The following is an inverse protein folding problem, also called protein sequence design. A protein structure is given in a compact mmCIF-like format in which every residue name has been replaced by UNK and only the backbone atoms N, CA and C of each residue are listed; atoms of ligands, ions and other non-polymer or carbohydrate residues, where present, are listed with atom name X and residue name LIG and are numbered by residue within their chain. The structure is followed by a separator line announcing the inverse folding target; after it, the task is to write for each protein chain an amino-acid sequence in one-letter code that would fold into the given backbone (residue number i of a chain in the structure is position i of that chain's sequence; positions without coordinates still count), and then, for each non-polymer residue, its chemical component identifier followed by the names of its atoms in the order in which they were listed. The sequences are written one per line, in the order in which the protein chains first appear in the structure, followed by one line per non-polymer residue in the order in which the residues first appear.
data_IF_264458428033
#
_entry.id   IF_264458428033
#
_cell.length_a   1.000
_cell.length_b   1.000
_cell.length_c   1.000
_cell.angle_alpha   90.00
_cell.angle_beta   90.00
_cell.angle_gamma   90.00
#
_symmetry.space_group_name_H-M   'P 1'
#
loop_
_entity.id
_entity.type
_entity.pdbx_description
1 polymer ?
#
# COMPACT_ATOMS: atom_id res chain seq x y z
N UNK A 1 26.66 -3.72 -28.53
CA UNK A 1 26.09 -4.46 -27.47
C UNK A 1 25.21 -3.98 -28.16
N UNK A 2 23.70 -4.90 -28.62
CA UNK A 2 22.49 -4.24 -29.11
C UNK A 2 21.74 -3.67 -27.76
N UNK A 3 20.47 -2.96 -28.20
CA UNK A 3 19.74 -2.17 -27.13
C UNK A 3 19.06 -3.31 -26.25
N UNK A 4 19.09 -4.38 -26.13
CA UNK A 4 18.18 -5.36 -25.66
C UNK A 4 18.83 -5.36 -24.34
N UNK A 5 20.39 -5.85 -25.02
CA UNK A 5 21.58 -6.35 -24.01
C UNK A 5 21.77 -5.36 -22.85
N UNK A 6 21.57 -3.62 -23.72
CA UNK A 6 22.02 -2.70 -22.39
C UNK A 6 21.00 -2.35 -21.72
N UNK A 7 19.34 -2.69 -22.10
CA UNK A 7 18.32 -2.41 -21.63
C UNK A 7 18.73 -3.39 -20.23
N UNK A 8 18.67 -5.00 -20.51
CA UNK A 8 18.70 -5.33 -19.43
C UNK A 8 19.77 -5.25 -18.29
N UNK A 9 20.76 -4.83 -19.04
CA UNK A 9 22.07 -4.51 -17.96
C UNK A 9 21.66 -3.40 -17.24
N UNK A 10 21.06 -2.18 -17.44
CA UNK A 10 20.54 -1.41 -16.81
C UNK A 10 18.94 -1.63 -15.64
N UNK A 11 18.44 -3.00 -15.98
CA UNK A 11 17.39 -3.32 -15.14
C UNK A 11 18.10 -3.86 -14.18
N UNK A 12 18.86 -4.99 -14.17
CA UNK A 12 19.80 -5.26 -12.92
C UNK A 12 20.47 -4.94 -12.47
N UNK A 13 21.21 -3.86 -12.58
CA UNK A 13 21.47 -2.56 -12.03
C UNK A 13 20.85 -2.14 -11.14
N UNK A 14 19.58 -1.53 -11.80
CA UNK A 14 18.43 -0.72 -10.87
C UNK A 14 18.19 -1.64 -9.80
N UNK A 15 17.77 -3.42 -10.61
CA UNK A 15 17.33 -4.21 -8.94
C UNK A 15 18.33 -4.41 -8.12
N UNK A 16 19.60 -4.17 -8.12
CA UNK A 16 20.75 -4.62 -7.30
C UNK A 16 20.64 -3.21 -6.68
N UNK A 17 20.61 -2.19 -7.27
CA UNK A 17 20.73 -0.59 -6.32
C UNK A 17 19.20 -0.40 -5.57
N UNK A 18 18.24 -1.26 -5.78
CA UNK A 18 17.09 -1.57 -4.80
C UNK A 18 17.48 -2.06 -3.63
N UNK A 19 18.14 -3.46 -4.03
CA UNK A 19 18.12 -4.28 -2.70
C UNK A 19 19.48 -3.71 -1.92
N UNK A 20 20.36 -2.67 -2.29
CA UNK A 20 21.48 -2.16 -1.59
C UNK A 20 20.65 -1.33 -0.43
N UNK A 21 19.58 -0.14 -1.05
CA UNK A 21 18.73 0.41 -0.27
C UNK A 21 19.53 1.54 0.19
N UNK A 22 20.75 1.88 -0.25
CA UNK A 22 21.17 3.19 -0.29
C UNK A 22 20.80 4.61 -0.69
N UNK A 23 20.54 4.51 -1.80
CA UNK A 23 20.12 6.02 -2.28
C UNK A 23 18.31 5.93 -2.04
N UNK A 24 17.81 6.84 -2.55
CA UNK A 24 15.98 6.78 -2.44
C UNK A 24 15.56 6.02 -3.73
N UNK A 25 14.53 5.11 -3.34
CA UNK A 25 14.31 4.59 -4.41
C UNK A 25 13.74 5.53 -5.95
N UNK A 26 12.89 6.60 -5.76
CA UNK A 26 12.95 7.73 -6.42
C UNK A 26 14.35 8.03 -7.59
N UNK A 27 14.71 8.39 -6.65
CA UNK A 27 16.31 8.31 -6.83
C UNK A 27 16.89 7.55 -8.49
N UNK A 28 17.04 6.20 -7.60
CA UNK A 28 17.29 5.02 -8.41
C UNK A 28 16.81 4.90 -9.85
N UNK A 29 15.55 4.81 -9.35
CA UNK A 29 14.35 4.70 -10.99
C UNK A 29 14.66 6.05 -11.84
N UNK A 30 14.71 7.17 -11.46
CA UNK A 30 14.93 8.48 -12.02
C UNK A 30 16.22 8.53 -12.74
N UNK A 31 17.46 8.11 -12.82
CA UNK A 31 18.29 7.75 -13.16
C UNK A 31 18.34 6.43 -13.95
N UNK A 32 17.71 5.20 -13.72
CA UNK A 32 18.00 4.19 -14.99
C UNK A 32 16.87 4.55 -15.97
N UNK A 33 15.98 5.39 -15.70
CA UNK A 33 14.93 5.68 -16.66
C UNK A 33 15.68 6.61 -17.83
N UNK A 34 16.41 7.88 -16.97
CA UNK A 34 16.88 8.55 -17.88
C UNK A 34 18.28 7.55 -18.52
N UNK A 35 18.54 6.71 -17.84
CA UNK A 35 19.48 6.17 -18.52
C UNK A 35 19.10 5.27 -19.65
N UNK A 36 18.31 4.51 -19.39
CA UNK A 36 17.31 4.39 -20.61
C UNK A 36 17.27 4.78 -21.62
N UNK A 37 16.73 6.32 -21.39
CA UNK A 37 16.02 7.22 -22.52
C UNK A 37 17.33 7.90 -23.32
N UNK A 38 18.62 7.59 -22.93
CA UNK A 38 20.02 7.96 -23.71
C UNK A 38 20.88 7.03 -24.46
N UNK A 39 20.79 5.88 -23.50
CA UNK A 39 21.27 4.33 -24.46
C UNK A 39 20.34 3.61 -24.88
N UNK A 40 19.36 4.10 -25.48
CA UNK A 40 18.13 3.11 -26.37
C UNK A 40 17.77 3.81 -27.21
N UNK A 41 18.32 4.15 -28.26
CA UNK A 41 17.41 4.97 -29.58
C UNK A 41 16.53 4.75 -30.19
N UNK A 42 15.31 3.30 -29.68
CA UNK A 42 14.92 3.07 -30.08
C UNK A 42 13.11 3.62 -28.83
N UNK A 43 13.99 3.90 -27.55
CA UNK A 43 12.80 4.90 -26.83
C UNK A 43 12.99 6.28 -27.35
N UNK A 44 11.68 6.71 -27.63
CA UNK A 44 11.31 7.98 -27.95
C UNK A 44 11.43 9.25 -26.44
N UNK A 45 11.86 10.36 -26.75
CA UNK A 45 12.14 11.30 -25.18
C UNK A 45 10.86 11.34 -24.28
N UNK A 46 9.79 11.76 -25.06
CA UNK A 46 8.07 11.64 -24.84
C UNK A 46 8.30 10.33 -23.41
N UNK A 47 8.65 8.89 -24.15
CA UNK A 47 8.12 7.88 -23.52
C UNK A 47 9.05 8.01 -21.92
N UNK A 48 10.17 8.54 -21.74
CA UNK A 48 10.69 9.01 -21.24
C UNK A 48 9.59 9.12 -19.56
N UNK A 49 9.06 10.01 -19.92
CA UNK A 49 8.42 11.29 -19.48
C UNK A 49 6.43 10.66 -18.90
N UNK A 50 6.42 9.63 -19.71
CA UNK A 50 4.64 8.96 -19.97
C UNK A 50 4.40 8.79 -18.89
N UNK A 51 5.28 7.85 -17.85
CA UNK A 51 4.90 7.40 -16.61
C UNK A 51 4.38 8.55 -15.84
N UNK A 52 5.04 9.48 -15.83
CA UNK A 52 4.86 10.71 -14.09
C UNK A 52 3.16 11.48 -14.97
N UNK A 53 2.45 11.26 -16.27
CA UNK A 53 1.18 11.75 -16.29
C UNK A 53 0.56 10.35 -16.07
N UNK A 54 0.58 9.21 -15.60
CA UNK A 54 0.13 7.95 -15.70
C UNK A 54 -1.19 8.49 -14.83
N UNK A 55 -2.30 7.24 -14.76
CA UNK A 55 -3.33 7.23 -14.58
C UNK A 55 -3.32 7.14 -13.00
N UNK A 56 -2.42 5.92 -12.53
CA UNK A 56 -1.49 5.54 -11.72
C UNK A 56 -1.25 6.61 -10.86
N UNK A 57 -0.55 7.14 -10.90
CA UNK A 57 0.01 8.37 -10.42
C UNK A 57 -1.30 9.00 -9.73
N UNK A 58 -2.04 9.67 -10.47
CA UNK A 58 -3.43 10.04 -9.65
C UNK A 58 -3.99 9.34 -9.35
N UNK A 59 -4.05 7.77 -9.24
CA UNK A 59 -4.88 7.33 -8.66
C UNK A 59 -4.59 7.10 -7.12
N UNK A 60 -3.17 7.12 -7.13
CA UNK A 60 -2.35 6.79 -5.31
C UNK A 60 -2.71 7.98 -4.50
N UNK A 61 -2.25 8.84 -5.53
CA UNK A 61 -2.08 10.26 -4.87
C UNK A 61 -3.70 11.00 -4.31
N UNK A 62 -4.85 10.61 -5.30
CA UNK A 62 -5.78 11.03 -4.71
C UNK A 62 -6.20 10.02 -3.55
N UNK A 63 -6.11 8.65 -3.67
CA UNK A 63 -6.25 7.90 -2.32
C UNK A 63 -5.56 7.94 -0.99
N UNK A 64 -3.90 8.38 -1.28
CA UNK A 64 -3.32 9.07 -0.23
C UNK A 64 -4.03 10.26 0.59
N UNK A 65 -4.72 11.24 -0.46
CA UNK A 65 -5.44 12.41 0.37
C UNK A 65 -6.70 11.85 0.68
N UNK A 66 -7.56 10.60 0.41
CA UNK A 66 -8.90 10.53 0.85
C UNK A 66 -8.90 9.95 2.04
N UNK A 67 -7.72 8.99 2.29
CA UNK A 67 -6.92 8.17 3.50
C UNK A 67 -6.38 8.77 4.27
N UNK A 68 -5.77 10.38 4.39
CA UNK A 68 -5.14 10.56 5.30
C UNK A 68 -5.87 11.79 5.57
N UNK A 69 -7.24 11.88 5.13
CA UNK A 69 -8.48 12.70 5.60
C UNK A 69 -8.94 11.84 6.86
N UNK A 70 -9.49 10.95 6.78
CA UNK A 70 -9.86 10.04 7.75
C UNK A 70 -8.47 10.16 9.28
N UNK A 71 -7.67 10.07 9.26
CA UNK A 71 -6.31 10.35 10.04
C UNK A 71 -6.81 11.64 10.53
N UNK A 72 -6.80 12.92 9.74
CA UNK A 72 -6.93 14.53 9.87
C UNK A 72 -8.25 14.26 10.70
N UNK A 73 -9.43 14.11 10.26
CA UNK A 73 -10.65 14.28 10.80
C UNK A 73 -10.52 13.51 12.33
N UNK A 74 -9.52 12.84 12.75
CA UNK A 74 -9.93 11.88 14.10
C UNK A 74 -10.90 11.05 14.04
N UNK A 75 -11.41 10.45 12.66
CA UNK A 75 -11.88 9.21 13.12
C UNK A 75 -11.36 8.01 13.27
N UNK A 76 -10.07 8.10 12.79
CA UNK A 76 -9.41 6.45 13.15
C UNK A 76 -9.32 6.52 14.70
N UNK A 77 -9.30 7.63 15.45
CA UNK A 77 -9.11 7.94 16.79
C UNK A 77 -10.09 7.52 17.42
N UNK A 78 -11.65 8.04 17.08
CA UNK A 78 -12.82 7.82 17.74
C UNK A 78 -13.11 5.93 17.43
N UNK A 79 -12.89 5.59 16.40
CA UNK A 79 -12.64 4.55 16.20
C UNK A 79 -11.66 3.02 17.18
N UNK A 80 -10.22 3.38 17.62
CA UNK A 80 -9.58 3.71 18.74
C UNK A 80 -10.15 3.83 19.98
N UNK A 81 -10.90 4.30 20.15
CA UNK A 81 -11.21 4.64 21.32
C UNK A 81 -12.68 4.04 21.67
N UNK A 82 -13.20 3.70 21.07
CA UNK A 82 -14.53 2.75 21.06
C UNK A 82 -13.80 1.21 21.34
N UNK A 83 -12.67 0.67 20.72
CA UNK A 83 -12.62 -0.56 20.66
C UNK A 83 -11.47 -0.64 22.17
N UNK A 84 -10.82 0.31 22.52
CA UNK A 84 -10.45 0.40 23.75
C UNK A 84 -11.34 0.12 25.31
N UNK A 85 -12.74 0.91 24.89
CA UNK A 85 -14.38 0.71 25.83
C UNK A 85 -14.32 -0.26 25.88
N UNK A 86 -14.31 -1.39 24.82
CA UNK A 86 -15.12 -2.74 24.42
C UNK A 86 -14.01 -3.58 25.48
N UNK A 87 -14.93 -4.88 26.19
CA UNK A 87 -14.34 -5.94 26.58
C UNK A 87 -13.15 -6.46 26.01
N UNK A 88 -13.39 -6.20 24.65
CA UNK A 88 -11.70 -6.55 23.50
C UNK A 88 -10.79 -6.43 24.18
N UNK A 89 -10.54 -5.32 24.41
CA UNK A 89 -9.50 -4.49 25.19
C UNK A 89 -8.95 -5.19 26.88
N UNK A 90 -9.65 -6.47 27.12
CA UNK A 90 -9.43 -7.11 28.59
C UNK A 90 -8.93 -8.49 28.15
N UNK A 91 -8.56 -8.56 27.05
CA UNK A 91 -7.91 -9.92 26.42
C UNK A 91 -7.28 -9.76 25.29
N UNK A 92 -6.07 -9.44 25.32
CA UNK A 92 -4.79 -9.32 24.74
C UNK A 92 -4.69 -10.54 23.32
N UNK A 93 -4.95 -11.60 23.45
CA UNK A 93 -4.80 -12.64 21.99
C UNK A 93 -6.53 -12.07 21.47
N UNK A 94 -7.87 -11.54 21.76
CA UNK A 94 -9.15 -11.00 21.59
C UNK A 94 -8.85 -9.84 20.98
N UNK A 95 -8.17 -8.96 21.28
CA UNK A 95 -7.50 -7.47 21.06
C UNK A 95 -6.64 -7.74 19.73
N UNK A 96 -5.52 -8.68 19.81
CA UNK A 96 -4.79 -8.91 18.59
C UNK A 96 -5.96 -8.83 17.04
N UNK A 97 -6.50 -10.17 17.69
CA UNK A 97 -7.77 -10.23 16.54
C UNK A 97 -8.81 -9.37 15.89
N UNK A 98 -8.95 -8.55 16.77
CA UNK A 98 -9.91 -7.95 16.51
C UNK A 98 -9.37 -6.33 15.31
N UNK A 99 -8.09 -5.70 16.04
CA UNK A 99 -6.40 -4.98 15.38
C UNK A 99 -6.23 -5.51 14.22
N UNK A 100 -6.17 -6.93 13.73
CA UNK A 100 -5.40 -7.68 12.87
C UNK A 100 -7.36 -7.56 11.88
N UNK A 101 -8.08 -7.52 12.13
CA UNK A 101 -9.31 -7.56 10.75
C UNK A 101 -8.98 -6.21 10.78
N UNK A 102 -9.43 -5.18 11.74
CA UNK A 102 -9.47 -4.11 10.81
C UNK A 102 -8.37 -2.96 10.53
N UNK A 103 -7.21 -3.85 10.69
CA UNK A 103 -6.21 -3.07 10.14
C UNK A 103 -6.37 -4.18 8.41
N UNK A 104 -6.67 -4.96 8.54
CA UNK A 104 -6.34 -5.90 7.22
C UNK A 104 -7.62 -5.30 6.63
N UNK A 105 -8.98 -4.96 7.12
CA UNK A 105 -10.15 -4.09 6.39
C UNK A 105 -9.63 -2.71 5.66
N UNK A 106 -9.09 -1.53 6.79
CA UNK A 106 -8.80 -0.01 6.53
C UNK A 106 -7.51 -0.30 4.88
N UNK A 107 -6.23 -1.11 5.97
CA UNK A 107 -5.49 -1.35 4.66
C UNK A 107 -5.65 -1.40 3.42
N UNK A 108 -6.90 -2.10 3.17
CA UNK A 108 -7.53 -2.52 1.60
C UNK A 108 -8.00 -1.59 0.79
N UNK A 109 -7.89 -0.27 1.39
CA UNK A 109 -8.40 1.41 0.97
C UNK A 109 -7.54 2.53 1.38
N UNK A 110 -6.28 2.09 2.32
CA UNK A 110 -5.71 3.23 2.64
C UNK A 110 -4.00 2.65 2.33
N UNK A 111 -2.82 3.69 2.07
CA UNK A 111 -1.77 2.89 2.37
C UNK A 111 -1.37 2.48 3.60
N UNK A 112 -0.39 1.16 3.34
CA UNK A 112 -0.35 0.27 4.49
C UNK A 112 0.63 0.91 5.59
N UNK A 113 1.73 1.51 5.15
CA UNK A 113 2.40 2.64 6.21
C UNK A 113 1.78 3.27 6.67
N UNK A 114 0.89 4.22 6.41
CA UNK A 114 -0.02 5.31 7.11
C UNK A 114 -0.97 4.46 7.87
N UNK A 115 -1.48 3.34 7.53
CA UNK A 115 -2.29 2.82 8.66
C UNK A 115 -2.03 2.15 9.51
N UNK A 116 -0.59 1.83 9.56
CA UNK A 116 0.13 1.09 10.38
C UNK A 116 0.37 2.35 11.83
N UNK A 117 0.79 3.05 11.11
CA UNK A 117 1.56 4.37 11.70
C UNK A 117 0.55 4.97 12.41
N UNK A 118 -0.77 4.86 11.84
CA UNK A 118 -1.62 5.54 12.91
C UNK A 118 -2.53 4.74 13.39
N UNK A 119 -2.41 3.45 13.79
CA UNK A 119 -2.50 2.52 14.99
C UNK A 119 -1.48 2.30 15.42
N UNK A 120 -0.01 2.47 15.65
CA UNK A 120 0.72 2.42 16.45
C UNK A 120 1.01 3.76 17.91
N UNK A 121 0.06 4.74 17.79
CA UNK A 121 0.18 5.31 19.20
C UNK A 121 -1.10 4.60 19.65
N UNK A 122 -2.60 4.52 19.22
CA UNK A 122 -3.44 4.01 19.80
C UNK A 122 -3.32 2.93 20.06
N UNK A 123 -2.56 1.97 19.32
CA UNK A 123 -2.44 0.48 20.45
C UNK A 123 -1.62 0.67 21.89
N UNK A 124 -0.29 1.86 21.62
CA UNK A 124 0.34 1.94 22.47
C UNK A 124 -0.51 2.65 24.09
N UNK A 125 -1.16 3.64 23.42
CA UNK A 125 -1.86 4.46 24.42
C UNK A 125 -3.48 3.00 25.50
N UNK A 126 -3.76 1.97 24.45
CA UNK A 126 -4.31 1.13 25.42
C UNK A 126 -3.88 0.41 25.97
N UNK A 127 -2.44 0.03 25.54
CA UNK A 127 -1.35 -0.93 26.09
C UNK A 127 -1.15 -0.36 27.66
N UNK A 128 -0.84 1.11 27.24
CA UNK A 128 -0.38 1.62 28.57
C UNK A 128 -1.83 1.93 29.74
N UNK A 129 -2.92 1.95 29.25
CA UNK A 129 -3.62 2.11 29.86
C UNK A 129 -4.71 0.78 30.20
N UNK A 130 -3.73 -0.79 30.14
CA UNK A 130 -4.49 -2.38 30.34
C UNK A 130 -3.67 -2.42 31.75
N UNK A 131 -2.90 -1.55 32.40
CA UNK A 131 -2.20 -2.43 33.48
C UNK A 131 -1.75 -3.30 33.64
N UNK A 132 -0.84 -3.49 32.07
CA UNK A 132 -0.36 -4.64 31.74
C UNK A 132 -0.54 -6.10 31.29
N UNK A 133 -2.18 -5.76 31.05
CA UNK A 133 -2.85 -6.73 30.14
C UNK A 133 -2.41 -6.85 28.51
N UNK A 134 -2.22 -5.84 28.29
CA UNK A 134 -1.99 -5.71 26.98
C UNK A 134 -0.26 -5.52 26.80
N UNK A 135 0.42 -6.22 25.71
CA UNK A 135 1.69 -5.30 25.33
C UNK A 135 1.78 -4.77 24.03
N UNK A 136 1.92 -3.55 24.21
CA UNK A 136 2.15 -3.32 22.47
C UNK A 136 2.60 -3.71 21.57
N UNK A 137 4.21 -3.87 22.15
CA UNK A 137 4.56 -4.98 21.11
C UNK A 137 4.18 -6.76 20.66
N UNK A 138 3.81 -7.07 21.12
CA UNK A 138 2.44 -8.34 20.72
C UNK A 138 1.40 -8.02 19.88
N UNK A 139 0.99 -6.53 19.93
CA UNK A 139 0.09 -6.33 18.31
C UNK A 139 0.07 -5.69 17.45
N UNK A 140 1.55 -4.92 17.95
CA UNK A 140 1.76 -4.08 16.50
C UNK A 140 2.71 -4.73 15.39
N UNK A 141 3.35 -6.21 15.78
CA UNK A 141 4.09 -7.01 14.71
C UNK A 141 2.47 -7.81 14.00
N UNK A 142 1.68 -8.25 14.63
CA UNK A 142 0.59 -8.71 14.10
C UNK A 142 -0.38 -7.51 12.94
N UNK A 143 -0.52 -6.38 13.42
CA UNK A 143 -1.28 -5.39 12.98
C UNK A 143 -0.38 -4.63 11.79
N UNK A 144 0.96 -4.70 11.64
CA UNK A 144 1.91 -4.40 10.80
C UNK A 144 1.73 -5.56 9.38
N UNK A 145 1.82 -7.04 9.71
CA UNK A 145 1.79 -8.01 8.90
C UNK A 145 0.23 -8.07 8.43
N UNK A 146 -1.06 -7.76 8.89
CA UNK A 146 -2.57 -7.03 8.95
C UNK A 146 -2.39 -6.42 7.76
N UNK A 147 -1.75 -5.31 8.07
CA UNK A 147 -1.71 -4.22 7.16
C UNK A 147 -1.54 -4.00 5.45
N UNK A 148 -0.30 -5.14 5.52
CA UNK A 148 0.48 -5.42 3.87
C UNK A 148 -0.95 -6.49 3.35
N UNK A 149 -1.09 -7.55 4.21
CA UNK A 149 -1.73 -8.27 3.52
C UNK A 149 -3.38 -7.70 3.01
N UNK A 150 -3.68 -6.51 4.29
CA UNK A 150 -4.80 -6.20 3.98
C UNK A 150 -4.89 -5.19 2.32
N UNK A 151 -3.64 -3.98 2.60
CA UNK A 151 -3.25 -3.90 1.34
C UNK A 151 -2.80 -4.32 -0.30
N UNK A 152 -2.54 -5.99 -0.32
CA UNK A 152 -2.63 -7.02 -0.84
C UNK A 152 -4.02 -7.06 -1.85
N UNK A 153 -5.10 -6.94 -0.67
CA UNK A 153 -6.59 -7.26 -1.00
C UNK A 153 -7.02 -6.60 -2.38
N UNK A 154 -6.34 -5.20 -2.71
CA UNK A 154 -7.44 -4.31 -3.59
C UNK A 154 -6.06 -3.51 -4.08
N UNK A 155 -6.34 -3.41 -5.60
CA UNK A 155 -5.60 -2.46 -6.33
C UNK A 155 -5.02 -1.62 -5.50
N UNK A 156 -5.36 -0.33 -4.40
CA UNK A 156 -5.78 0.90 -4.34
C UNK A 156 -4.85 0.53 -2.93
N UNK A 157 -4.88 -0.09 -2.29
CA UNK A 157 -4.44 -0.38 -0.94
C UNK A 157 -2.64 -1.03 -0.99
N UNK A 158 -1.81 -0.70 -1.71
CA UNK A 158 -0.66 -1.26 -2.24
C UNK A 158 -0.26 -0.58 -3.28
N UNK A 159 0.88 0.39 -3.19
CA UNK A 159 1.68 0.91 -4.12
C UNK A 159 2.48 -0.20 -5.59
N UNK A 160 2.92 -1.32 -4.53
CA UNK A 160 3.77 -2.18 -5.95
C UNK A 160 2.47 -2.90 -7.15
N UNK A 161 1.29 -3.39 -6.35
CA UNK A 161 0.44 -3.79 -7.31
C UNK A 161 -0.66 -2.44 -8.54
N UNK A 162 0.04 -1.05 -8.27
CA UNK A 162 -1.00 -0.05 -9.00
C UNK A 162 0.76 0.12 -10.08
N UNK A 163 1.79 -0.15 -9.70
CA UNK A 163 2.81 -0.44 -10.49
C UNK A 163 2.91 -1.59 -11.37
N UNK A 164 2.44 -2.64 -11.01
CA UNK A 164 2.71 -3.88 -11.94
C UNK A 164 1.17 -3.51 -12.67
N UNK A 165 0.05 -2.79 -12.19
CA UNK A 165 -0.98 -2.42 -13.14
C UNK A 165 -0.67 -1.88 -14.34
N UNK A 166 0.24 -0.75 -13.81
CA UNK A 166 0.77 0.35 -14.74
C UNK A 166 1.59 -0.16 -15.72
N UNK A 167 2.24 -1.21 -15.65
CA UNK A 167 3.67 -1.88 -16.44
C UNK A 167 2.27 -2.55 -17.56
N UNK A 168 1.33 -3.34 -17.21
CA UNK A 168 0.35 -4.57 -17.58
C UNK A 168 0.01 -3.61 -18.39
N UNK A 169 -0.75 -2.37 -18.02
CA UNK A 169 -1.74 -1.27 -19.29
C UNK A 169 -0.68 -0.90 -20.16
N UNK A 170 0.75 -1.04 -20.28
CA UNK A 170 1.46 -1.19 -21.21
C UNK A 170 1.64 -1.93 -22.70
N UNK A 171 0.82 -3.53 -22.35
CA UNK A 171 1.06 -4.21 -23.70
C UNK A 171 -0.67 -4.04 -24.04
N UNK A 172 -0.68 -4.74 -25.55
CA UNK A 172 -1.51 -4.68 -26.39
C UNK A 172 -2.67 -6.11 -25.88
N UNK A 173 -3.60 -5.27 -25.50
CA UNK A 173 -4.64 -6.52 -25.08
C UNK A 173 -4.77 -6.09 -23.69
N UNK A 174 -4.25 -5.68 -22.82
CA UNK A 174 -4.10 -5.35 -21.63
C UNK A 174 -4.89 -3.62 -21.17
N UNK A 175 -4.86 -2.80 -21.72
CA UNK A 175 -4.93 -1.50 -22.25
C UNK A 175 -6.52 -1.03 -20.52
N UNK A 176 -7.29 -1.51 -20.90
CA UNK A 176 -7.82 -1.60 -19.36
C UNK A 176 -7.34 -1.85 -18.12
N UNK A 177 -6.32 -2.68 -18.07
CA UNK A 177 -5.46 -2.94 -16.67
C UNK A 177 -6.82 -3.57 -15.95
N UNK A 178 -6.26 -4.45 -14.06
CA UNK A 178 -6.86 -4.98 -13.64
C UNK A 178 -7.39 -4.22 -12.60
N UNK A 179 -8.65 -4.85 -12.93
CA UNK A 179 -9.62 -4.03 -11.79
C UNK A 179 -9.88 -3.96 -9.92
N UNK A 180 -10.39 -2.81 -9.50
CA UNK A 180 -9.74 -2.73 -8.10
C UNK A 180 -9.79 -3.72 -7.62
N UNK A 181 -10.58 -5.14 -7.26
CA UNK A 181 -10.73 -5.96 -6.57
C UNK A 181 -10.80 -7.30 -7.40
N UNK A 182 -9.46 -7.56 -8.70
CA UNK A 182 -9.09 -8.55 -8.79
C UNK A 182 -8.42 -9.11 -7.91
N UNK A 183 -7.63 -8.70 -7.59
CA UNK A 183 -6.44 -9.17 -6.19
C UNK A 183 -7.19 -9.63 -5.25
N UNK A 184 -8.25 -9.32 -5.27
CA UNK A 184 -9.56 -10.00 -3.88
C UNK A 184 -9.35 -11.29 -4.04
N UNK A 185 -9.50 -12.08 -5.64
CA UNK A 185 -10.09 -13.10 -5.56
C UNK A 185 -9.03 -14.07 -5.24
N UNK A 186 -7.59 -13.47 -5.02
CA UNK A 186 -5.90 -14.43 -4.56
C UNK A 186 -6.25 -14.12 -3.17
N UNK A 187 -5.86 -12.89 -2.48
CA UNK A 187 -5.35 -11.93 -1.08
C UNK A 187 -6.84 -12.33 0.01
N UNK A 188 -8.09 -12.54 -0.70
CA UNK A 188 -9.13 -12.02 0.32
C UNK A 188 -8.98 -13.76 1.37
N UNK A 189 -8.68 -15.09 0.23
CA UNK A 189 -8.53 -16.13 1.07
C UNK A 189 -7.34 -16.19 1.75
N UNK A 190 -6.49 -15.72 1.70
CA UNK A 190 -5.08 -15.11 2.39
C UNK A 190 -5.14 -14.51 3.54
N UNK A 191 -5.96 -13.33 3.53
CA UNK A 191 -6.77 -12.42 5.13
C UNK A 191 -6.88 -13.28 5.43
N UNK A 192 -8.00 -13.81 5.54
CA UNK A 192 -9.28 -15.29 6.12
C UNK A 192 -8.07 -15.81 6.87
N UNK A 193 -6.89 -16.84 6.22
CA UNK A 193 -6.31 -17.55 6.89
C UNK A 193 -4.74 -16.74 7.95
N UNK A 194 -4.88 -15.46 7.74
CA UNK A 194 -3.72 -14.51 8.37
C UNK A 194 -4.58 -14.62 9.74
N UNK A 195 -5.63 -14.25 9.54
CA UNK A 195 -6.82 -13.88 10.66
C UNK A 195 -7.12 -15.24 11.48
N UNK A 196 -7.39 -16.57 11.02
CA UNK A 196 -7.77 -17.73 11.57
C UNK A 196 -6.17 -18.14 12.23
N UNK A 197 -4.90 -18.17 11.37
CA UNK A 197 -3.08 -18.33 12.18
C UNK A 197 -3.49 -17.34 12.93
N UNK A 198 -3.59 -16.01 13.46
CA UNK A 198 -3.54 -15.10 14.43
C UNK A 198 -4.68 -15.60 15.54
N UNK A 199 -6.05 -16.39 14.69
CA UNK A 199 -6.52 -16.62 16.31
C UNK A 199 -6.27 -17.98 16.80
N UNK A 200 -5.53 -18.95 16.11
CA UNK A 200 -5.02 -19.73 16.26
C UNK A 200 -3.45 -20.08 16.93
N UNK A 201 -2.19 -20.50 16.31
CA UNK A 201 -1.09 -20.85 15.97
C UNK A 201 -0.29 -19.02 16.65
N UNK A 202 -0.47 -18.17 15.93
CA UNK A 202 0.50 -17.16 15.74
C UNK A 202 0.30 -16.27 16.94
N UNK A 203 -0.61 -16.09 17.92
CA UNK A 203 -0.13 -15.60 19.01
C UNK A 203 1.03 -16.44 20.09
N UNK A 204 0.36 -17.71 19.81
CA UNK A 204 1.33 -18.61 20.84
C UNK A 204 3.31 -18.66 19.93
N UNK A 205 2.98 -18.80 18.85
CA UNK A 205 4.21 -18.66 17.90
C UNK A 205 4.91 -17.38 18.56
N UNK A 206 4.13 -16.09 18.65
CA UNK A 206 4.81 -14.26 19.00
C UNK A 206 5.44 -14.30 20.79
N UNK A 207 4.05 -15.04 21.32
CA UNK A 207 5.03 -15.13 22.51
C UNK A 207 6.05 -16.30 22.67
N UNK A 208 6.11 -17.07 21.88
CA UNK A 208 7.50 -18.21 21.80
C UNK A 208 8.79 -16.96 21.44
N UNK A 209 8.38 -16.46 20.30
CA UNK A 209 9.54 -15.62 19.47
C UNK A 209 9.96 -14.52 20.42
N UNK A 210 9.04 -13.74 20.81
CA UNK A 210 9.35 -12.46 21.42
C UNK A 210 9.95 -12.70 23.07
N UNK A 211 9.46 -13.72 23.70
CA UNK A 211 9.42 -13.89 25.15
C UNK A 211 9.08 -12.73 26.20
N UNK A 212 7.78 -12.56 26.13
CA UNK A 212 7.38 -11.52 27.36
C UNK A 212 7.57 -11.67 28.36
N UNK A 213 8.32 -10.66 29.18
CA UNK A 213 8.70 -10.75 30.51
C UNK A 213 10.26 -10.97 30.74
N UNK A 214 11.26 -11.39 29.32
CA UNK A 214 12.29 -11.23 29.77
C UNK A 214 12.56 -10.02 29.74
N UNK A 215 14.11 -8.88 30.46
CA UNK A 215 14.69 -7.64 30.43
C UNK A 215 14.65 -6.96 29.51
N UNK A 216 15.30 -7.89 28.43
CA UNK A 216 15.11 -7.32 26.99
C UNK A 216 14.02 -6.69 26.63
N UNK A 217 12.64 -7.73 26.80
CA UNK A 217 11.27 -7.52 26.23
C UNK A 217 11.10 -6.30 26.73
N UNK A 218 11.19 -5.50 27.89
CA UNK A 218 10.63 -4.89 28.34
C UNK A 218 11.73 -3.60 28.71
N UNK A 219 13.05 -3.66 28.32
CA UNK A 219 13.63 -2.45 28.06
C UNK A 219 13.50 -1.49 26.96
N UNK A 220 13.28 -2.44 25.99
CA UNK A 220 12.82 -1.74 24.71
C UNK A 220 11.77 -0.95 24.34
N UNK A 221 10.75 -1.09 25.56
CA UNK A 221 9.41 -0.56 25.25
C UNK A 221 9.24 0.95 25.08
N UNK A 222 10.31 1.71 24.44
CA UNK A 222 10.58 2.72 23.53
C UNK A 222 9.23 3.59 23.11
N UNK A 223 8.09 2.58 22.16
CA UNK A 223 7.05 2.70 21.99
C UNK A 223 5.89 3.35 23.10
N UNK A 224 5.90 2.68 24.36
CA UNK A 224 5.25 3.61 25.35
C UNK A 224 5.57 5.07 25.58
N UNK A 225 6.62 6.09 25.09
CA UNK A 225 7.28 7.26 25.23
C UNK A 225 6.53 8.21 24.36
N UNK A 226 5.71 7.66 22.61
CA UNK A 226 5.12 8.86 22.40
C UNK A 226 3.87 8.94 23.08
N UNK A 227 3.85 10.60 22.69
CA UNK A 227 2.42 11.12 23.87
C UNK A 227 1.26 10.48 23.51
N UNK A 228 1.20 9.83 24.75
CA UNK A 228 -0.58 9.27 24.72
C UNK A 228 -1.34 9.98 23.89
N UNK A 229 -2.33 9.37 23.06
CA UNK A 229 -3.21 10.11 22.54
C UNK A 229 -4.45 10.29 23.53
N UNK A 230 -4.26 11.39 23.99
CA UNK A 230 -4.86 11.40 25.48
C UNK A 230 -6.35 12.67 24.58
N UNK A 231 -7.21 12.47 25.01
CA UNK A 231 -8.49 13.34 25.15
C UNK A 231 -8.49 14.51 24.75
N UNK A 232 -7.39 15.09 25.40
CA UNK A 232 -6.86 16.17 25.49
C UNK A 232 -6.46 17.26 24.25
N UNK A 233 -5.41 16.14 23.64
CA UNK A 233 -5.00 16.45 22.13
C UNK A 233 -5.32 16.47 20.88
N UNK A 234 -6.63 15.95 20.89
CA UNK A 234 -7.75 16.08 19.69
C UNK A 234 -8.05 17.37 19.39
N UNK A 235 -7.42 17.96 18.12
CA UNK A 235 -8.06 19.60 17.78
C UNK A 235 -9.26 19.05 17.71
N UNK A 236 -10.14 20.16 18.09
CA UNK A 236 -11.86 19.95 18.49
C UNK A 236 -12.81 20.22 16.72
N UNK A 237 -11.93 18.95 16.35
CA UNK A 237 -12.80 19.14 14.51
C UNK A 237 -13.85 18.66 14.48
N UNK A 238 -14.68 19.34 13.68
CA UNK A 238 -16.24 19.38 14.02
C UNK A 238 -16.60 17.86 13.65
N UNK A 239 -18.09 17.03 14.16
CA UNK A 239 -17.96 16.03 14.00
C UNK A 239 -18.09 15.65 12.10
N UNK A 240 -19.09 16.99 11.48
CA UNK A 240 -19.24 16.64 10.30
C UNK A 240 -18.18 16.61 9.16
N UNK A 241 -17.21 17.17 9.65
CA UNK A 241 -15.96 17.04 8.60
C UNK A 241 -15.22 15.11 8.69
N UNK A 242 -15.18 14.85 9.80
CA UNK A 242 -14.80 13.47 10.59
C UNK A 242 -16.17 12.53 9.89
N UNK A 243 -17.67 12.67 9.42
CA UNK A 243 -18.56 12.13 8.79
C UNK A 243 -18.80 12.32 6.92
N UNK A 244 -18.10 13.57 6.50
CA UNK A 244 -17.62 13.81 5.18
C UNK A 244 -16.96 12.90 4.64
N UNK A 245 -15.69 12.76 5.36
CA UNK A 245 -14.41 11.89 4.87
C UNK A 245 -14.85 10.68 5.06
N UNK A 246 -15.32 10.10 5.33
CA UNK A 246 -15.97 8.80 5.83
C UNK A 246 -16.93 8.38 4.49
N UNK A 247 -17.97 9.32 4.52
CA UNK A 247 -18.76 9.18 3.07
C UNK A 247 -18.33 9.40 2.15
N UNK A 248 -17.04 9.91 1.92
CA UNK A 248 -16.32 10.54 0.18
C UNK A 248 -15.78 9.15 0.28
N UNK A 249 -14.76 8.93 1.31
CA UNK A 249 -14.54 7.04 1.05
C UNK A 249 -15.11 5.97 0.73
N UNK A 250 -16.04 6.12 1.35
CA UNK A 250 -17.48 5.04 1.11
C UNK A 250 -17.51 5.14 -0.65
N UNK A 251 -18.23 6.12 -0.98
CA UNK A 251 -18.43 6.91 -2.01
C UNK A 251 -17.74 6.72 -2.82
N UNK A 252 -15.98 6.66 -3.18
CA UNK A 252 -14.75 5.97 -3.59
C UNK A 252 -15.25 4.43 -3.88
N UNK A 253 -15.07 4.43 -2.99
CA UNK A 253 -14.92 2.16 -2.87
C UNK A 253 -16.62 1.69 -3.44
N UNK A 254 -17.58 2.54 -3.32
CA UNK A 254 -18.86 2.36 -3.98
C UNK A 254 -19.18 2.93 -5.48
N UNK A 255 -18.46 3.87 -6.53
CA UNK A 255 -17.67 4.08 -7.59
C UNK A 255 -16.88 2.83 -8.08
N UNK A 256 -15.83 2.50 -7.16
CA UNK A 256 -14.45 1.41 -7.83
C UNK A 256 -15.15 0.73 -8.36
N UNK A 257 -16.59 -0.10 -7.34
CA UNK A 257 -17.55 -1.27 -7.67
C UNK A 257 -18.05 -1.16 -8.87
N UNK A 258 -18.52 0.12 -9.13
CA UNK A 258 -19.57 0.41 -10.70
C UNK A 258 -18.85 0.69 -11.54
N UNK A 259 -17.41 1.13 -11.36
CA UNK A 259 -16.85 0.73 -12.30
C UNK A 259 -16.22 -0.50 -12.93
N UNK A 260 -16.51 -1.38 -12.60
CA UNK A 260 -16.28 -3.00 -12.82
C UNK A 260 -17.44 -3.41 -13.69
N UNK A 261 -18.51 -2.47 -13.83
CA UNK A 261 -19.81 -2.62 -14.63
C UNK A 261 -20.32 -2.11 -16.05
N UNK A 262 -20.25 -2.39 -17.17
CA UNK A 262 -21.12 -1.35 -18.50
C UNK A 262 -22.33 -0.62 -17.65
N UNK A 263 -22.38 0.17 -17.95
CA UNK A 263 -22.16 1.18 -18.76
C UNK A 263 -21.34 2.55 -18.18
N UNK A 264 -20.77 2.12 -16.40
CA UNK A 264 -20.26 3.08 -15.76
C UNK A 264 -18.61 3.79 -16.20
N UNK A 265 -17.87 2.42 -17.05
CA UNK A 265 -16.59 2.07 -16.97
C UNK A 265 -16.36 3.47 -18.58
N UNK A 266 -17.16 3.89 -18.96
CA UNK A 266 -16.80 4.90 -20.14
C UNK A 266 -16.75 5.95 -19.58
N UNK A 267 -17.41 6.30 -18.35
CA UNK A 267 -17.22 7.40 -17.71
C UNK A 267 -16.56 7.73 -16.99
N UNK A 268 -16.35 6.31 -16.00
CA UNK A 268 -15.43 6.68 -14.63
C UNK A 268 -14.21 5.99 -14.97
N UNK A 269 -12.82 6.69 -14.30
CA UNK A 269 -11.83 5.43 -14.21
C UNK A 269 -11.38 5.78 -13.32
N UNK A 270 -11.32 5.06 -12.55
CA UNK A 270 -10.20 4.82 -11.48
C UNK A 270 -9.48 5.83 -10.44
N UNK A 271 -8.73 6.30 -11.51
CA UNK A 271 -8.34 7.79 -10.99
C UNK A 271 -8.73 8.69 -10.91
N UNK A 272 -10.20 9.09 -11.93
CA UNK A 272 -10.42 9.83 -11.74
C UNK A 272 -11.60 10.18 -10.88
N UNK A 273 -12.03 8.72 -10.00
CA UNK A 273 -12.47 8.73 -9.00
C UNK A 273 -11.76 8.80 -7.80
N UNK A 274 -10.11 8.88 -7.72
CA UNK A 274 -9.48 9.39 -6.49
C UNK A 274 -9.74 10.41 -6.49
N UNK A 275 -9.44 11.27 -7.62
CA UNK A 275 -9.50 12.51 -7.64
C UNK A 275 -10.48 13.38 -7.51
N UNK A 276 -11.64 12.75 -8.16
CA UNK A 276 -12.82 13.28 -7.63
C UNK A 276 -13.05 13.41 -6.05
N UNK A 277 -13.06 12.28 -5.35
CA UNK A 277 -12.85 12.32 -3.74
C UNK A 277 -11.81 13.24 -3.15
N UNK A 278 -10.26 13.49 -3.55
CA UNK A 278 -9.47 14.19 -2.97
C UNK A 278 -10.13 15.83 -3.49
N UNK A 279 -10.52 15.88 -4.60
CA UNK A 279 -10.82 17.71 -5.03
C UNK A 279 -12.49 18.17 -3.73
N UNK A 280 -12.92 17.05 -3.80
CA UNK A 280 -14.24 17.34 -2.87
C UNK A 280 -13.91 17.37 -1.35
N UNK A 281 -12.78 16.91 -0.87
CA UNK A 281 -12.12 16.87 0.45
C UNK A 281 -11.30 18.33 0.52
N UNK A 282 -10.52 18.87 -0.12
CA UNK A 282 -9.79 20.10 -0.61
C UNK A 282 -11.05 21.17 -0.47
N UNK A 283 -12.26 21.12 -1.23
CA UNK A 283 -13.04 22.00 -1.59
C UNK A 283 -13.92 22.27 -0.71
N UNK A 284 -14.09 20.88 0.31
CA UNK A 284 -15.05 21.59 1.93
C UNK A 284 -14.73 21.54 2.52
N UNK A 285 -12.78 21.92 2.86
CA UNK A 285 -12.08 22.64 3.85
C UNK A 285 -11.37 21.36 4.74
N UNK A 286 -12.44 20.11 4.36
CA UNK A 286 -12.12 19.09 5.47
C UNK A 286 -10.28 18.77 5.65
N UNK A 287 -9.20 18.55 4.49
CA UNK A 287 -8.36 18.75 4.89
C UNK A 287 -7.82 20.18 4.64
N UNK A 288 -6.89 20.27 5.46
CA UNK A 288 -5.43 21.28 4.27
C UNK A 288 -5.02 21.10 3.51
N UNK A 289 -5.21 21.62 2.15
CA UNK A 289 -3.89 21.58 1.24
C UNK A 289 -2.86 21.29 0.98
N UNK A 290 -1.98 22.34 1.92
CA UNK A 290 -0.83 22.48 1.87
C UNK A 290 -0.10 21.84 3.00
N UNK A 291 -0.45 20.87 3.77
CA UNK A 291 0.37 20.38 4.20
C UNK A 291 -0.69 18.51 3.94
N UNK A 292 -1.06 18.44 3.95
CA UNK A 292 -1.21 17.26 2.81
C UNK A 292 -0.70 16.86 1.67
N UNK A 293 -0.66 17.93 0.81
CA UNK A 293 0.05 17.93 -0.04
C UNK A 293 1.82 17.81 0.30
N UNK A 294 1.93 18.29 1.27
CA UNK A 294 3.86 17.98 1.78
C UNK A 294 3.88 16.58 2.23
N UNK A 295 2.64 15.62 2.77
CA UNK A 295 3.01 14.68 3.96
C UNK A 295 2.34 13.14 2.36
N UNK A 296 2.22 13.93 0.96
CA UNK A 296 2.12 12.89 0.13
C UNK A 296 3.34 11.74 0.09
N UNK A 297 3.54 10.73 -0.47
CA UNK A 297 4.72 10.01 -0.63
C UNK A 297 5.41 10.18 -1.46
N UNK A 298 6.08 10.96 -2.02
CA UNK A 298 6.37 12.36 -3.08
C UNK A 298 7.39 11.06 -4.06
N UNK A 299 8.49 10.52 -2.77
CA UNK A 299 9.30 9.10 -3.54
C UNK A 299 8.53 8.03 -4.07
N UNK A 300 7.70 7.85 -3.52
CA UNK A 300 6.57 6.79 -4.33
C UNK A 300 5.82 7.06 -5.55
N UNK A 301 5.56 8.16 -5.65
CA UNK A 301 4.98 8.67 -6.78
C UNK A 301 6.01 9.06 -7.71
N UNK A 302 6.94 9.42 -7.59
CA UNK A 302 8.11 9.97 -8.49
C UNK A 302 8.61 8.37 -8.82
N UNK A 303 8.89 7.55 -8.07
CA UNK A 303 9.22 6.12 -8.48
C UNK A 303 8.34 5.56 -9.03
N UNK A 304 7.14 5.72 -9.30
CA UNK A 304 6.01 4.79 -10.22
C UNK A 304 6.20 5.50 -11.25
N UNK A 305 6.56 7.01 -11.11
CA UNK A 305 6.32 7.27 -12.87
C UNK A 305 7.66 7.35 -13.51
N UNK A 306 9.00 6.99 -12.69
CA UNK A 306 9.74 6.66 -13.11
C UNK A 306 9.84 5.34 -13.61
N UNK A 307 9.49 4.13 -12.87
CA UNK A 307 9.91 2.80 -13.54
C UNK A 307 8.95 2.21 -14.61
N UNK A 308 8.02 3.14 -14.44
CA UNK A 308 7.07 2.94 -15.76
C UNK A 308 7.81 2.90 -17.24
N UNK A 309 8.85 4.69 -17.09
CA UNK A 309 9.54 4.88 -18.22
C UNK A 309 10.78 3.17 -18.02
N UNK A 310 11.20 3.07 -17.28
CA UNK A 310 11.87 2.27 -17.36
C UNK A 310 11.81 0.93 -18.30
N UNK A 311 10.23 0.64 -17.76
CA UNK A 311 9.51 -0.69 -18.61
C UNK A 311 9.45 -0.34 -19.52
N UNK A 312 8.69 0.77 -20.59
CA UNK A 312 8.64 1.12 -21.63
C UNK A 312 9.98 0.91 -22.25
N UNK A 313 11.28 1.34 -21.88
CA UNK A 313 12.48 1.33 -22.45
C UNK A 313 13.42 -0.10 -22.59
N UNK A 314 12.38 -1.07 -21.79
CA UNK A 314 12.80 -2.16 -21.54
C UNK A 314 12.20 -3.54 -23.28
N UNK A 315 10.72 -2.67 -22.97
CA UNK A 315 9.98 -2.96 -23.90
C UNK A 315 10.20 -2.83 -24.96
N UNK A 316 10.71 -1.59 -25.57
CA UNK A 316 11.17 -0.59 -26.84
C UNK A 316 12.47 -1.43 -27.10
N UNK A 317 13.43 -1.96 -26.90
CA UNK A 317 14.74 -2.33 -27.25
C UNK A 317 14.32 -4.03 -26.72
N UNK A 318 13.80 -5.01 -27.04
CA UNK A 318 12.90 -6.00 -26.60
C UNK A 318 13.98 -6.89 -25.87
N UNK A 319 13.79 -6.41 -24.87
CA UNK A 319 14.50 -6.90 -23.75
C UNK A 319 13.84 -7.96 -22.75
N UNK A 320 12.12 -6.95 -22.36
CA UNK A 320 11.52 -7.99 -21.67
C UNK A 320 11.29 -9.32 -22.44
N UNK A 321 10.86 -9.23 -24.09
CA UNK A 321 10.89 -10.71 -24.28
C UNK A 321 12.14 -11.70 -24.10
N UNK A 322 13.40 -11.33 -23.69
CA UNK A 322 14.41 -11.94 -23.82
C UNK A 322 14.39 -12.45 -21.80
N UNK A 323 14.05 -11.65 -21.31
CA UNK A 323 13.82 -11.62 -20.06
C UNK A 323 12.95 -12.51 -19.62
N UNK A 324 11.28 -12.56 -20.01
CA UNK A 324 10.35 -13.53 -20.24
C UNK A 324 10.81 -15.06 -20.66
N UNK A 325 11.28 -15.30 -21.57
CA UNK A 325 11.72 -15.96 -22.59
C UNK A 325 12.87 -16.81 -21.47
N UNK A 326 13.83 -16.21 -20.56
CA UNK A 326 14.58 -16.95 -19.98
C UNK A 326 13.76 -17.55 -18.62
N UNK A 327 13.16 -16.93 -18.38
CA UNK A 327 12.23 -17.16 -16.83
C UNK A 327 11.24 -18.32 -17.27
N UNK A 328 10.52 -18.25 -18.26
CA UNK A 328 9.79 -18.89 -19.11
C UNK A 328 10.92 -20.69 -19.35
N UNK A 329 11.94 -20.46 -19.92
CA UNK A 329 12.80 -21.72 -19.96
C UNK A 329 13.34 -22.49 -18.83
N UNK A 330 13.65 -21.50 -17.49
CA UNK A 330 13.91 -21.68 -16.49
C UNK A 330 13.04 -22.68 -15.42
N UNK A 331 12.04 -22.16 -15.65
CA UNK A 331 10.86 -22.97 -15.02
C UNK A 331 10.13 -24.16 -15.79
N UNK A 332 10.56 -24.50 -17.04
CA UNK A 332 10.18 -26.13 -17.62
C UNK A 332 8.99 -26.02 -18.87
N UNK A 333 8.04 -24.24 -18.51
CA UNK A 333 7.17 -24.66 -19.95
C UNK A 333 5.84 -23.56 -19.14
N UNK A 334 5.26 -23.41 -20.63
CA UNK A 334 3.80 -22.41 -20.14
C UNK A 334 2.95 -23.21 -19.60
N UNK A 335 2.77 -24.24 -18.60
CA UNK A 335 2.02 -24.59 -17.68
C UNK A 335 1.52 -23.56 -16.97
N UNK A 336 0.01 -23.49 -16.73
CA UNK A 336 -0.28 -21.89 -15.89
C UNK A 336 0.00 -22.20 -14.31
N UNK A 337 0.32 -23.35 -14.00
CA UNK A 337 0.94 -23.82 -12.56
C UNK A 337 2.57 -22.89 -12.60
N UNK A 338 3.14 -22.65 -13.35
CA UNK A 338 4.66 -22.91 -13.31
C UNK A 338 4.41 -21.02 -13.75
N UNK A 339 3.66 -20.65 -14.28
CA UNK A 339 3.39 -19.00 -14.34
C UNK A 339 3.34 -18.84 -12.71
N UNK A 340 2.31 -19.11 -12.14
CA UNK A 340 1.88 -18.98 -10.82
C UNK A 340 3.19 -19.05 -10.03
N UNK A 341 4.14 -20.15 -9.81
CA UNK A 341 5.16 -20.27 -9.09
C UNK A 341 5.91 -19.24 -9.31
N UNK A 342 6.00 -18.60 -10.23
CA UNK A 342 7.66 -17.86 -10.81
C UNK A 342 7.06 -16.39 -10.61
N UNK A 343 5.54 -16.25 -10.42
CA UNK A 343 4.93 -14.71 -9.92
C UNK A 343 5.13 -15.00 -8.58
N UNK A 344 4.85 -15.55 -7.17
CA UNK A 344 5.01 -16.24 -6.57
C UNK A 344 6.32 -15.77 -5.85
N UNK A 345 7.34 -16.35 -6.17
CA UNK A 345 8.84 -16.19 -6.29
C UNK A 345 9.29 -15.02 -6.53
N UNK A 346 8.63 -14.30 -7.30
CA UNK A 346 9.75 -12.99 -8.02
C UNK A 346 8.74 -11.81 -7.07
#
# INVERSE_FOLDING_TARGET
MTSSTIAIIITVITMILFFINKLPMSVVACISTLAMGILIPEMKLSQIYSGFGGSSIVMVAGMCIVGDALFQTGIAQRIGSKIASTSIAKNERVFIIAIVIICTIMSAFLSNSGCIAMWMPIIASIAAGSNGKIRSKMVIFPAGIACIIGGACTLVGSVSQVTANSILMGYAGYEEGLGVFDMSRVMVPAAILQVVFWATAGYSLLKWALKPGSPDFDKNNSFASQPSVTKEGMPDIPRWKGTLSVVVLVGCIVLFILCGFAPFNKYFNIANIALLGATILFATGCVPVKSTLAELPWDVLICIGAITGLGTGLDASGGGAIIAGFVLNLFGGESASVIVLTVVIT
#
